data_IF_029750940253
#
_entry.id   IF_029750940253
#
_cell.length_a   1.000
_cell.length_b   1.000
_cell.length_c   1.000
_cell.angle_alpha   90.00
_cell.angle_beta   90.00
_cell.angle_gamma   90.00
#
_symmetry.space_group_name_H-M   'P 1'
#
loop_
_entity.id
_entity.type
_entity.pdbx_description
1 polymer ?
#
# COMPACT_ATOMS: atom_id res chain seq x y z
N UNK A 1 10.86 0.94 2.17
CA UNK A 1 10.27 1.18 1.02
C UNK A 1 10.03 2.84 0.92
N UNK A 2 10.23 3.14 -0.14
CA UNK A 2 9.76 4.69 -0.66
C UNK A 2 8.39 4.97 -0.60
N UNK A 3 7.57 6.02 0.27
CA UNK A 3 6.13 6.43 -0.03
C UNK A 3 5.83 5.63 -1.30
N UNK A 4 4.81 5.69 -1.12
CA UNK A 4 3.48 5.24 -2.27
C UNK A 4 2.94 6.42 -2.47
N UNK A 5 3.38 7.25 -3.59
CA UNK A 5 2.55 8.14 -3.99
C UNK A 5 1.12 7.65 -4.78
N UNK A 6 -0.01 8.44 -4.52
CA UNK A 6 -1.16 7.72 -4.85
C UNK A 6 -2.01 9.03 -5.55
N UNK A 7 -2.31 9.41 -6.90
CA UNK A 7 -2.71 10.34 -7.29
C UNK A 7 -4.58 10.03 -7.56
N UNK A 8 -5.10 10.65 -6.68
CA UNK A 8 -7.11 10.28 -6.45
C UNK A 8 -7.84 11.36 -7.88
N UNK A 9 -8.45 10.60 -8.65
CA UNK A 9 -8.85 11.65 -9.92
C UNK A 9 -10.40 11.66 -9.25
N UNK A 10 -10.78 12.81 -9.93
CA UNK A 10 -12.15 13.13 -9.84
C UNK A 10 -12.51 13.95 -11.04
N UNK A 11 -12.69 12.70 -12.61
CA UNK A 11 -13.08 13.04 -13.77
C UNK A 11 -11.66 13.61 -14.18
N UNK A 12 -11.30 14.09 -14.59
CA UNK A 12 -9.73 14.38 -15.85
C UNK A 12 -9.00 15.20 -14.58
N UNK A 13 -9.21 15.46 -13.40
CA UNK A 13 -8.18 16.14 -12.53
C UNK A 13 -8.14 15.58 -11.44
N UNK A 14 -6.51 15.80 -10.89
CA UNK A 14 -6.15 15.06 -9.96
C UNK A 14 -6.78 15.88 -8.61
N UNK A 15 -7.78 15.52 -7.58
CA UNK A 15 -8.37 16.06 -6.68
C UNK A 15 -7.43 15.92 -5.16
N UNK A 16 -6.90 14.70 -5.01
CA UNK A 16 -6.04 14.82 -4.05
C UNK A 16 -4.29 13.45 -4.17
N UNK A 17 -3.51 13.69 -3.67
CA UNK A 17 -2.43 13.17 -3.68
C UNK A 17 -2.57 12.06 -2.17
N UNK A 18 -2.54 11.14 -2.19
CA UNK A 18 -1.94 10.48 -0.75
C UNK A 18 -0.72 9.96 -0.56
N UNK A 19 -0.26 10.11 0.10
CA UNK A 19 1.47 9.14 -0.03
C UNK A 19 1.53 8.73 1.20
N UNK A 20 1.67 7.13 1.05
CA UNK A 20 1.63 6.36 2.05
C UNK A 20 3.06 5.62 2.62
N UNK A 21 3.58 5.90 4.07
CA UNK A 21 5.20 5.50 3.95
C UNK A 21 4.73 3.74 4.15
N UNK A 22 5.72 3.04 4.27
CA UNK A 22 5.17 1.04 4.65
C UNK A 22 6.71 0.71 5.04
N UNK A 23 6.03 -0.26 6.12
CA UNK A 23 7.51 -1.55 6.21
C UNK A 23 7.07 -2.42 5.80
N UNK A 24 8.05 -3.24 6.01
CA UNK A 24 7.40 -4.99 5.62
C UNK A 24 8.03 -5.29 6.54
N UNK A 25 7.30 -6.14 7.45
CA UNK A 25 8.50 -7.14 8.41
C UNK A 25 8.04 -8.83 7.97
N UNK A 26 9.19 -9.39 8.37
CA UNK A 26 9.89 -10.55 8.15
C UNK A 26 10.16 -11.51 9.21
N UNK A 27 10.48 -12.61 9.28
CA UNK A 27 10.62 -13.60 10.42
C UNK A 27 12.10 -13.84 10.48
N UNK A 28 12.59 -13.80 9.23
CA UNK A 28 14.11 -14.14 9.11
C UNK A 28 15.06 -13.67 7.87
N UNK A 29 16.12 -13.57 7.69
CA UNK A 29 17.20 -12.73 6.70
C UNK A 29 16.82 -13.23 5.64
N UNK A 30 16.66 -14.64 5.31
CA UNK A 30 16.11 -15.25 4.03
C UNK A 30 15.08 -14.64 3.23
N UNK A 31 13.87 -14.64 3.72
CA UNK A 31 12.91 -13.82 3.72
C UNK A 31 13.02 -12.56 3.17
N UNK A 32 14.10 -11.71 4.23
CA UNK A 32 13.99 -10.35 3.91
C UNK A 32 14.82 -9.49 2.76
N UNK A 33 15.63 -10.81 2.18
CA UNK A 33 16.63 -10.62 0.84
C UNK A 33 15.13 -11.01 -0.06
N UNK A 34 14.66 -12.21 -0.12
CA UNK A 34 13.52 -12.60 -0.71
C UNK A 34 12.63 -11.04 -1.13
N UNK A 35 11.87 -10.65 0.16
CA UNK A 35 11.56 -9.38 -0.18
C UNK A 35 11.92 -8.30 -0.88
N UNK A 36 13.04 -7.88 -0.66
CA UNK A 36 13.93 -6.78 -1.33
C UNK A 36 14.50 -7.09 -2.81
N UNK A 37 14.30 -8.62 -3.00
CA UNK A 37 14.58 -8.91 -4.83
C UNK A 37 13.49 -8.58 -5.32
N UNK A 38 12.31 -8.80 -4.74
CA UNK A 38 10.90 -8.85 -4.97
C UNK A 38 10.28 -7.64 -5.19
N UNK A 39 11.20 -6.76 -4.14
CA UNK A 39 10.66 -5.01 -4.01
C UNK A 39 10.07 -4.35 -5.20
N UNK A 40 10.22 -4.56 -6.51
CA UNK A 40 9.60 -3.91 -7.48
C UNK A 40 8.44 -4.27 -7.76
N UNK A 41 8.36 -5.56 -8.09
CA UNK A 41 6.91 -6.16 -7.90
C UNK A 41 6.17 -6.21 -7.30
N UNK A 42 6.46 -5.89 -5.92
CA UNK A 42 5.57 -5.92 -4.50
C UNK A 42 5.06 -4.52 -4.75
N UNK A 43 6.12 -3.24 -4.81
CA UNK A 43 5.25 -2.09 -5.21
C UNK A 43 4.38 -1.73 -6.33
N UNK A 44 4.51 -2.52 -8.00
CA UNK A 44 3.92 -1.86 -8.44
C UNK A 44 2.30 -3.05 -8.43
N UNK A 45 2.10 -4.14 -7.42
CA UNK A 45 1.14 -4.51 -7.00
C UNK A 45 -0.03 -3.78 -6.35
N UNK A 46 1.15 -3.58 -4.78
CA UNK A 46 0.40 -2.13 -3.98
C UNK A 46 -0.05 -1.22 -4.87
N UNK A 47 0.18 -0.39 -5.44
CA UNK A 47 0.26 0.91 -6.57
C UNK A 47 -1.29 0.62 -6.94
N UNK A 48 -0.92 -0.47 -8.00
CA UNK A 48 -2.51 -1.30 -9.01
C UNK A 48 -3.39 -1.19 -7.79
N UNK A 49 -3.54 -1.84 -6.81
CA UNK A 49 -4.40 -2.44 -5.49
C UNK A 49 -4.76 -1.30 -4.76
N UNK A 50 -3.92 -0.46 -4.47
CA UNK A 50 -4.41 1.10 -3.99
C UNK A 50 -5.16 1.66 -5.19
N UNK A 51 -4.84 2.04 -6.00
CA UNK A 51 -5.65 3.04 -7.16
C UNK A 51 -6.89 2.32 -7.30
N UNK A 52 -7.27 1.30 -7.49
CA UNK A 52 -8.49 0.69 -7.57
C UNK A 52 -9.49 0.53 -6.36
N UNK A 53 -8.47 0.23 -4.87
CA UNK A 53 -9.04 0.12 -3.71
C UNK A 53 -9.90 1.61 -3.36
N UNK A 54 -8.77 2.55 -3.04
CA UNK A 54 -8.95 3.75 -1.98
C UNK A 54 -10.24 4.42 -2.39
N UNK A 55 -9.91 5.04 -3.91
CA UNK A 55 -11.48 5.90 -4.66
C UNK A 55 -12.53 5.34 -3.30
N UNK A 56 -12.67 3.56 -3.88
CA UNK A 56 -14.07 3.40 -3.40
C UNK A 56 -14.05 3.54 -1.42
N UNK A 57 -13.15 3.21 -1.23
CA UNK A 57 -13.04 3.33 0.47
C UNK A 57 -13.24 5.18 0.73
N UNK A 58 -12.81 5.71 -0.02
CA UNK A 58 -13.50 7.56 -0.14
C UNK A 58 -14.54 7.57 -0.20
N UNK A 59 -15.59 7.31 -1.21
CA UNK A 59 -17.33 6.75 -1.22
C UNK A 59 -17.72 6.52 -0.06
N UNK A 60 -17.47 5.69 0.44
CA UNK A 60 -17.96 4.80 1.55
C UNK A 60 -17.40 5.04 2.97
N UNK A 61 -16.31 5.97 2.97
CA UNK A 61 -15.98 6.35 4.34
C UNK A 61 -15.05 8.11 3.62
N UNK A 62 -15.26 8.98 4.34
CA UNK A 62 -14.70 9.82 4.64
C UNK A 62 -13.30 10.04 4.67
N UNK A 63 -12.51 9.70 5.52
CA UNK A 63 -11.53 9.41 5.56
C UNK A 63 -10.77 7.86 5.26
N UNK A 64 -9.75 7.82 5.48
CA UNK A 64 -8.84 6.32 4.72
C UNK A 64 -8.62 6.03 6.27
N UNK A 65 -9.01 5.24 6.57
CA UNK A 65 -8.58 4.17 7.72
C UNK A 65 -7.27 3.35 7.35
N UNK A 66 -6.30 3.48 8.43
CA UNK A 66 -5.27 3.06 8.35
C UNK A 66 -5.07 1.33 8.85
N UNK A 67 -5.87 0.83 9.25
CA UNK A 67 -6.26 0.06 9.66
C UNK A 67 -6.54 -1.05 8.11
N UNK A 68 -7.66 -0.67 7.83
CA UNK A 68 -8.07 -1.36 6.44
C UNK A 68 -6.40 -1.35 5.55
N UNK A 69 -6.38 -0.40 5.25
CA UNK A 69 -5.12 -0.13 4.43
C UNK A 69 -3.69 -1.26 4.61
N UNK A 70 -3.85 -1.39 5.88
CA UNK A 70 -2.50 -2.12 6.84
C UNK A 70 -3.50 -3.51 5.77
N UNK A 71 -4.67 -4.32 6.47
CA UNK A 71 -4.93 -5.12 5.93
C UNK A 71 -5.30 -5.53 4.01
N UNK A 72 -5.26 -4.50 3.75
CA UNK A 72 -5.49 -4.51 2.08
C UNK A 72 -3.62 -5.03 1.72
N UNK A 73 -3.13 -4.38 2.29
CA UNK A 73 -1.65 -4.19 1.67
C UNK A 73 -1.08 -5.77 1.98
N UNK A 74 -1.58 -5.98 3.68
CA UNK A 74 -0.88 -7.49 3.86
C UNK A 74 -1.63 -9.00 3.03
N UNK A 75 -2.68 -8.14 2.67
CA UNK A 75 -3.39 -9.05 1.56
C UNK A 75 -2.83 -9.51 0.17
N UNK A 76 -1.96 -8.33 0.03
CA UNK A 76 -1.41 -7.86 -1.48
C UNK A 76 -0.27 -8.76 -1.08
N UNK A 77 0.43 -8.33 -0.07
CA UNK A 77 1.68 -8.88 0.30
C UNK A 77 1.79 -10.68 -0.16
N UNK A 78 0.61 -11.60 0.83
CA UNK A 78 0.38 -12.79 0.58
C UNK A 78 0.26 -13.30 -0.68
N UNK A 79 -0.22 -12.37 -1.41
CA UNK A 79 -0.93 -13.23 -2.91
C UNK A 79 0.16 -12.85 -3.99
N UNK A 80 1.50 -11.72 -3.55
CA UNK A 80 2.50 -11.71 -4.31
C UNK A 80 3.80 -12.85 -4.39
N UNK A 81 3.88 -12.86 -2.98
CA UNK A 81 5.22 -13.35 -2.17
C UNK A 81 4.69 -14.77 -1.74
N UNK A 82 3.50 -14.99 -1.37
CA UNK A 82 3.11 -16.05 -0.80
C UNK A 82 2.70 -16.04 0.57
N UNK A 83 2.30 -16.56 1.35
CA UNK A 83 1.71 -16.32 2.77
C UNK A 83 3.27 -16.78 3.63
N UNK A 84 3.34 -16.03 4.44
CA UNK A 84 4.28 -16.51 5.94
C UNK A 84 5.66 -15.56 5.14
N UNK A 85 5.83 -15.00 3.63
CA UNK A 85 7.06 -14.57 3.59
C UNK A 85 7.28 -12.84 4.26
N UNK A 86 5.86 -12.02 4.09
CA UNK A 86 6.09 -10.61 5.12
C UNK A 86 4.68 -11.27 6.08
N UNK A 87 5.62 -11.24 7.64
CA UNK A 87 4.80 -11.04 8.57
C UNK A 87 3.71 -10.12 9.30
N UNK A 88 4.27 -8.90 8.54
CA UNK A 88 3.50 -7.68 9.05
C UNK A 88 3.60 -6.72 7.88
N UNK A 89 2.54 -5.93 7.80
CA UNK A 89 2.98 -4.44 7.01
C UNK A 89 2.40 -3.34 8.33
N UNK A 90 3.63 -2.52 8.11
CA UNK A 90 3.45 -1.63 8.93
C UNK A 90 2.82 -0.36 8.24
N UNK A 91 1.91 0.30 8.61
CA UNK A 91 1.89 1.76 7.70
C UNK A 91 2.11 2.92 8.76
N UNK A 92 3.63 3.92 8.47
CA UNK A 92 3.84 4.49 9.16
C UNK A 92 2.98 6.07 9.39
N UNK A 93 2.70 5.97 7.97
CA UNK A 93 2.14 7.67 8.10
C UNK A 93 1.51 7.42 6.25
N UNK A 94 0.17 8.13 6.40
CA UNK A 94 -0.87 8.56 5.07
C UNK A 94 -0.73 10.31 5.79
N UNK A 95 -0.23 10.81 4.25
CA UNK A 95 -0.25 12.21 4.16
C UNK A 95 -1.63 12.31 3.00
N UNK A 96 -2.73 12.90 3.18
CA UNK A 96 -3.49 13.43 2.39
C UNK A 96 -3.39 15.06 1.53
N UNK A 97 -2.96 15.25 0.64
CA UNK A 97 -2.52 16.65 0.32
C UNK A 97 -3.76 17.00 -1.21
N UNK A 98 -4.57 17.39 -0.49
CA UNK A 98 -5.86 17.95 -1.69
C UNK A 98 -5.32 19.18 -2.43
N UNK A 99 -5.78 19.24 -3.48
CA UNK A 99 -5.41 20.24 -4.26
C UNK A 99 -6.92 21.13 -4.90
#
# INVERSE_FOLDING_TARGET
>A
MDPLALPIFQGYRVAATIQIQIKLETNNQNKADEIKEKMPILTDAFIRDLHSFIPRLLKEKERVDVLIIKQRLQMVSDRVLGRDVVSNVLVQSIIDQAR
#
